data_IF_242926702464
#
_entry.id   IF_242926702464
#
_cell.length_a   1.000
_cell.length_b   1.000
_cell.length_c   1.000
_cell.angle_alpha   90.00
_cell.angle_beta   90.00
_cell.angle_gamma   90.00
#
_symmetry.space_group_name_H-M   'P 1'
#
loop_
_entity.id
_entity.type
_entity.pdbx_description
1 polymer ?
#
# COMPACT_ATOMS: atom_id res chain seq x y z
N UNK A 1 14.05 11.72 22.80
CA UNK A 1 12.46 11.82 23.19
C UNK A 1 11.80 10.75 22.04
N UNK A 2 10.36 10.48 22.87
CA UNK A 2 9.60 9.06 22.34
C UNK A 2 9.26 8.38 23.56
N UNK A 3 9.83 7.83 24.38
CA UNK A 3 9.95 7.17 25.24
C UNK A 3 9.08 7.42 26.55
N UNK A 4 8.09 7.43 27.35
CA UNK A 4 7.93 7.74 28.23
C UNK A 4 7.48 6.34 29.33
N UNK A 5 6.77 6.84 30.44
CA UNK A 5 7.13 5.51 31.64
C UNK A 5 6.45 4.42 31.56
N UNK A 6 5.07 4.32 30.58
CA UNK A 6 4.36 3.51 30.27
C UNK A 6 5.07 2.42 28.98
N UNK A 7 5.89 2.64 28.16
CA UNK A 7 6.82 1.96 27.23
C UNK A 7 8.33 1.40 28.22
N UNK A 8 8.48 2.59 28.58
CA UNK A 8 9.88 2.26 29.54
C UNK A 8 9.19 0.65 30.28
N UNK A 9 8.49 0.56 31.31
CA UNK A 9 7.88 -0.53 31.72
C UNK A 9 7.42 -1.57 30.96
N UNK A 10 7.25 -1.70 29.81
CA UNK A 10 7.03 -2.68 28.64
C UNK A 10 8.48 -3.42 28.21
N UNK A 11 9.65 -2.35 28.26
CA UNK A 11 10.63 -2.51 27.55
C UNK A 11 11.67 -3.64 28.94
N UNK A 12 11.50 -2.94 30.05
CA UNK A 12 12.05 -3.54 31.36
C UNK A 12 11.23 -5.39 31.93
N UNK A 13 9.61 -5.35 31.70
CA UNK A 13 9.40 -6.49 31.00
C UNK A 13 10.11 -7.68 29.90
N UNK A 14 9.90 -6.84 28.91
CA UNK A 14 10.64 -7.67 28.15
C UNK A 14 12.05 -7.79 28.42
N UNK A 15 12.88 -6.96 28.65
CA UNK A 15 14.17 -7.74 28.72
C UNK A 15 14.22 -8.68 30.33
N UNK A 16 13.12 -8.76 31.00
CA UNK A 16 13.31 -9.49 32.12
C UNK A 16 12.85 -11.12 31.83
N UNK A 17 12.18 -10.92 30.93
CA UNK A 17 11.30 -12.10 30.40
C UNK A 17 11.37 -12.74 29.03
N UNK A 18 11.73 -11.97 28.09
CA UNK A 18 11.89 -12.32 26.93
C UNK A 18 10.33 -12.43 26.18
N UNK A 19 9.65 -11.38 26.70
CA UNK A 19 7.95 -11.95 26.47
C UNK A 19 7.62 -10.41 27.06
N UNK A 20 5.86 -10.10 26.64
CA UNK A 20 5.09 -8.94 27.12
C UNK A 20 4.08 -9.45 27.21
N UNK A 21 3.34 -9.60 28.24
CA UNK A 21 1.82 -10.69 29.08
C UNK A 21 1.01 -10.14 28.15
N UNK A 22 1.31 -8.70 27.99
CA UNK A 22 -0.21 -7.80 27.38
C UNK A 22 -0.35 -8.44 25.73
N UNK A 23 1.05 -8.47 24.91
CA UNK A 23 1.01 -9.36 23.63
C UNK A 23 0.60 -10.18 23.62
N UNK A 24 0.48 -11.44 24.50
CA UNK A 24 0.35 -12.83 24.57
C UNK A 24 -0.88 -13.02 24.87
N UNK A 25 -1.58 -12.00 25.55
CA UNK A 25 -2.96 -12.01 25.73
C UNK A 25 -4.01 -11.56 24.27
N UNK A 26 -3.11 -10.31 23.99
CA UNK A 26 -4.14 -10.54 22.45
C UNK A 26 -3.73 -11.13 21.60
N UNK A 27 -2.78 -12.13 21.93
CA UNK A 27 -2.77 -12.97 20.21
C UNK A 27 -3.39 -14.24 20.78
N UNK A 28 -4.32 -14.34 22.36
CA UNK A 28 -4.65 -15.85 22.24
C UNK A 28 -5.84 -15.28 21.97
N UNK A 29 -6.20 -14.13 21.94
CA UNK A 29 -8.09 -13.78 21.15
C UNK A 29 -7.97 -13.29 20.15
N UNK A 30 -8.88 -14.71 19.66
CA UNK A 30 -9.17 -14.60 18.81
C UNK A 30 -10.04 -14.24 17.73
N UNK A 31 -10.87 -12.64 18.34
CA UNK A 31 -11.25 -11.42 17.47
C UNK A 31 -10.10 -10.97 16.50
N UNK A 32 -8.78 -10.68 18.10
CA UNK A 32 -8.28 -9.60 17.81
C UNK A 32 -7.08 -10.33 16.69
N UNK A 33 -7.36 -11.45 16.41
CA UNK A 33 -6.38 -12.30 15.99
C UNK A 33 -6.89 -12.10 13.95
N UNK A 34 -7.97 -12.31 14.07
CA UNK A 34 -8.99 -12.21 13.18
C UNK A 34 -8.94 -11.15 12.71
N UNK A 35 -9.57 -9.87 13.55
CA UNK A 35 -8.92 -8.50 13.16
C UNK A 35 -8.00 -7.84 12.35
N UNK A 36 -6.53 -8.45 13.03
CA UNK A 36 -5.44 -8.26 12.68
C UNK A 36 -4.77 -8.71 11.13
N UNK A 37 -5.53 -10.27 11.36
CA UNK A 37 -5.59 -10.98 9.54
C UNK A 37 -6.54 -9.91 8.34
N UNK A 38 -7.07 -9.61 8.90
CA UNK A 38 -8.05 -8.99 7.28
C UNK A 38 -7.78 -7.55 7.20
N UNK A 39 -7.16 -6.81 8.10
CA UNK A 39 -6.40 -5.33 8.07
C UNK A 39 -5.12 -5.49 7.10
N UNK A 40 -4.63 -7.16 7.53
CA UNK A 40 -3.37 -6.73 6.17
C UNK A 40 -4.16 -6.69 4.85
N UNK A 41 -5.26 -7.36 4.46
CA UNK A 41 -5.88 -6.87 3.05
C UNK A 41 -5.93 -5.29 2.87
N UNK A 42 -5.25 -5.12 1.75
CA UNK A 42 -5.40 -3.86 1.48
C UNK A 42 -6.91 -3.43 1.15
N UNK A 43 -7.27 -2.03 1.62
CA UNK A 43 -8.87 -1.73 1.72
C UNK A 43 -9.69 -1.85 2.55
N UNK A 44 -9.21 -2.65 3.67
CA UNK A 44 -10.12 -2.99 4.86
C UNK A 44 -8.98 -2.76 6.07
N UNK A 45 -9.91 -1.68 6.48
CA UNK A 45 -9.47 -0.41 7.64
C UNK A 45 -9.85 -1.39 9.24
N UNK A 46 -9.44 -1.35 10.38
CA UNK A 46 -9.95 -2.00 11.50
C UNK A 46 -11.46 -1.86 11.68
N UNK A 47 -12.32 -1.03 11.26
CA UNK A 47 -13.84 -0.91 11.13
C UNK A 47 -14.55 -1.70 10.09
N UNK A 48 -13.92 -1.60 9.23
CA UNK A 48 -14.27 -2.94 8.68
C UNK A 48 -13.92 -4.61 9.18
N UNK A 49 -12.79 -4.83 9.20
CA UNK A 49 -12.04 -5.54 9.93
C UNK A 49 -12.91 -6.03 10.88
N UNK A 50 -13.85 -5.07 11.67
CA UNK A 50 -14.59 -5.48 12.91
C UNK A 50 -15.69 -5.93 12.46
N UNK A 51 -16.45 -5.35 11.41
CA UNK A 51 -17.92 -5.52 10.33
C UNK A 51 -17.62 -6.78 10.08
N UNK A 52 -16.75 -7.39 9.31
CA UNK A 52 -16.54 -8.58 8.81
C UNK A 52 -16.48 -9.80 9.99
N UNK A 53 -15.75 -9.74 10.91
CA UNK A 53 -15.58 -10.86 12.23
C UNK A 53 -17.14 -10.45 12.71
N UNK A 54 -17.86 -9.61 12.76
CA UNK A 54 -19.00 -9.70 13.46
C UNK A 54 -20.12 -10.46 12.75
N UNK A 55 -19.49 -10.33 11.53
CA UNK A 55 -20.39 -11.21 10.31
C UNK A 55 -20.14 -12.55 10.40
N UNK A 56 -18.96 -13.29 10.76
CA UNK A 56 -18.78 -13.93 10.78
C UNK A 56 -17.33 -14.45 9.68
N UNK A 57 -16.90 -13.48 9.13
CA UNK A 57 -16.01 -13.83 8.01
C UNK A 57 -14.82 -13.11 8.66
N UNK A 58 -13.68 -14.07 9.21
CA UNK A 58 -12.67 -13.99 10.36
C UNK A 58 -11.53 -14.41 9.31
N UNK A 59 -11.22 -15.09 7.86
CA UNK A 59 -10.61 -15.89 7.16
C UNK A 59 -11.03 -14.98 5.75
N UNK A 60 -9.39 -15.68 5.22
CA UNK A 60 -9.35 -15.35 3.37
C UNK A 60 -10.15 -16.33 2.90
N UNK A 61 -10.26 -17.17 3.14
CA UNK A 61 -11.32 -17.88 2.19
C UNK A 61 -12.75 -17.65 2.40
N UNK A 62 -13.23 -16.93 3.81
CA UNK A 62 -14.34 -16.80 3.71
C UNK A 62 -14.79 -15.18 3.36
N UNK A 63 -13.79 -14.43 3.10
CA UNK A 63 -13.31 -13.59 2.60
C UNK A 63 -13.40 -13.83 1.04
N UNK A 64 -13.00 -14.92 0.11
CA UNK A 64 -13.46 -15.13 -1.33
C UNK A 64 -14.43 -15.37 -1.51
N UNK A 65 -15.18 -16.00 -0.44
CA UNK A 65 -16.74 -17.22 -0.71
C UNK A 65 -17.10 -15.61 -0.37
N UNK A 66 -17.16 -14.41 0.02
CA UNK A 66 -18.19 -13.41 0.38
C UNK A 66 -17.70 -12.31 -0.57
N UNK A 67 -16.67 -12.24 -1.58
CA UNK A 67 -16.42 -10.59 -2.41
C UNK A 67 -17.30 -10.43 -3.24
N UNK A 68 -18.53 -10.37 -3.25
CA UNK A 68 -20.09 -9.69 -3.23
C UNK A 68 -19.76 -8.78 -2.33
N UNK A 69 -19.60 -8.98 -0.69
CA UNK A 69 -19.50 -7.35 -0.11
C UNK A 69 -18.46 -6.82 0.31
N UNK A 70 -17.26 -7.62 -0.50
CA UNK A 70 -15.87 -6.51 -0.52
C UNK A 70 -16.09 -5.31 -2.04
N UNK A 71 -15.44 -4.31 -1.50
CA UNK A 71 -15.80 -3.06 -2.36
C UNK A 71 -14.40 -3.41 -3.18
N UNK A 72 -14.58 -2.89 -4.22
CA UNK A 72 -13.20 -2.53 -5.45
C UNK A 72 -11.76 -3.04 -4.98
N UNK A 73 -11.37 -1.67 -4.29
CA UNK A 73 -10.16 -2.00 -3.71
C UNK A 73 -10.05 -3.03 -2.63
N UNK A 74 -11.01 -3.64 -1.73
CA UNK A 74 -10.99 -4.92 -1.23
C UNK A 74 -10.62 -5.90 -2.32
N UNK A 75 -11.67 -6.06 -3.20
CA UNK A 75 -10.94 -7.38 -4.12
C UNK A 75 -9.57 -7.15 -4.60
N UNK A 76 -9.60 -6.72 -5.05
CA UNK A 76 -7.86 -6.28 -5.63
C UNK A 76 -6.96 -6.74 -4.55
N UNK A 77 -7.08 -6.07 -3.39
CA UNK A 77 -6.50 -6.15 -1.99
C UNK A 77 -6.65 -7.57 -1.25
N UNK A 78 -7.44 -8.66 -2.21
CA UNK A 78 -7.79 -9.71 -1.94
C UNK A 78 -7.04 -10.64 -2.93
N UNK A 79 -7.01 -10.36 -4.18
CA UNK A 79 -6.85 -11.03 -5.29
C UNK A 79 -5.11 -11.33 -4.68
N UNK A 80 -4.56 -10.04 -4.53
CA UNK A 80 -3.03 -9.97 -4.78
C UNK A 80 -2.72 -9.89 -3.17
N UNK A 81 -3.28 -10.43 -2.13
CA UNK A 81 -3.04 -10.68 -0.84
C UNK A 81 -1.37 -10.95 -0.69
N UNK A 82 -1.05 -11.97 -1.28
CA UNK A 82 0.41 -13.08 -0.77
C UNK A 82 1.39 -12.00 -1.82
N UNK A 83 1.07 -11.14 -2.46
CA UNK A 83 2.26 -10.62 -3.53
C UNK A 83 2.49 -9.15 -2.83
N UNK A 84 1.47 -8.53 -2.43
CA UNK A 84 1.71 -7.37 -1.63
C UNK A 84 2.36 -7.51 -0.62
N UNK A 85 2.26 -8.99 0.47
CA UNK A 85 3.42 -8.88 1.61
C UNK A 85 4.90 -8.91 0.88
N UNK A 86 5.40 -9.39 -0.09
CA UNK A 86 6.54 -9.24 -1.03
C UNK A 86 7.24 -7.99 -0.54
N UNK A 87 8.45 -8.23 -0.17
CA UNK A 87 9.44 -6.94 -0.59
C UNK A 87 9.77 -7.05 -1.96
N UNK A 88 9.74 -5.79 -2.49
CA UNK A 88 10.94 -5.86 -4.14
C UNK A 88 12.09 -5.39 -3.71
N UNK A 89 13.00 -6.41 -4.54
CA UNK A 89 14.21 -6.30 -4.48
C UNK A 89 14.56 -4.25 -5.28
N UNK A 90 15.68 -4.05 -4.52
CA UNK A 90 16.18 -3.30 -5.61
C UNK A 90 17.02 -3.25 -6.76
N UNK A 91 16.80 -4.12 -7.11
CA UNK A 91 17.39 -4.59 -8.83
C UNK A 91 16.08 -4.54 -9.60
N UNK A 92 14.92 -4.72 -8.72
CA UNK A 92 13.47 -5.04 -9.34
C UNK A 92 13.00 -3.56 -9.60
N UNK A 93 13.24 -2.69 -8.57
CA UNK A 93 12.92 -1.28 -8.59
C UNK A 93 13.83 -0.71 -9.65
N UNK A 94 14.75 -1.12 -10.11
CA UNK A 94 15.46 -0.53 -11.14
C UNK A 94 14.81 -0.43 -12.25
N UNK A 95 14.94 -2.22 -12.45
CA UNK A 95 14.02 -2.30 -13.90
C UNK A 95 12.65 -1.50 -14.03
N UNK A 96 11.69 -1.26 -12.91
CA UNK A 96 10.26 -0.66 -12.89
C UNK A 96 10.66 0.99 -13.41
N UNK A 97 11.80 1.56 -12.99
CA UNK A 97 11.95 3.02 -12.43
C UNK A 97 12.29 2.91 -13.93
N UNK A 98 13.14 2.35 -14.65
CA UNK A 98 13.34 2.15 -15.86
C UNK A 98 12.17 2.05 -16.86
N UNK A 99 11.39 1.37 -16.92
CA UNK A 99 9.68 1.27 -17.39
C UNK A 99 9.20 2.85 -17.36
N UNK A 100 8.87 3.09 -15.95
CA UNK A 100 8.56 4.66 -15.80
C UNK A 100 8.83 5.42 -16.66
N UNK A 101 10.16 5.81 -16.08
CA UNK A 101 10.61 6.96 -17.00
C UNK A 101 10.60 6.75 -18.37
N UNK A 102 11.00 5.99 -19.02
CA UNK A 102 11.05 5.80 -20.58
C UNK A 102 9.42 5.89 -20.70
N UNK A 103 8.68 5.27 -20.71
CA UNK A 103 7.18 5.46 -21.15
C UNK A 103 6.70 6.31 -20.62
N UNK A 104 6.77 7.35 -19.36
CA UNK A 104 6.24 8.91 -18.89
C UNK A 104 7.40 9.99 -20.16
N UNK A 105 8.67 9.75 -20.49
CA UNK A 105 9.47 10.71 -21.40
C UNK A 105 8.54 10.48 -22.74
N UNK A 106 8.11 9.22 -23.56
CA UNK A 106 7.16 9.04 -24.66
C UNK A 106 6.61 10.25 -25.01
N UNK A 107 5.48 10.01 -23.37
CA UNK A 107 4.47 10.98 -24.09
C UNK A 107 4.67 12.42 -24.14
N UNK A 108 5.38 12.76 -22.78
CA UNK A 108 5.94 14.41 -23.32
C UNK A 108 7.12 14.47 -22.68
N UNK A 109 8.13 15.43 -23.12
CA UNK A 109 9.48 15.37 -22.68
C UNK A 109 9.59 16.30 -21.47
N UNK A 110 8.10 17.16 -21.62
CA UNK A 110 8.23 18.23 -20.69
C UNK A 110 7.62 17.29 -19.03
N UNK A 111 7.29 15.86 -19.20
CA UNK A 111 7.32 15.47 -17.30
C UNK A 111 8.21 15.16 -17.01
N UNK A 112 8.33 15.18 -15.42
CA UNK A 112 9.59 14.48 -14.74
C UNK A 112 9.13 13.27 -13.67
N UNK A 113 9.28 12.66 -13.80
CA UNK A 113 9.25 11.43 -12.90
C UNK A 113 10.12 10.60 -12.00
N UNK A 114 9.87 11.18 -11.04
CA UNK A 114 10.97 10.75 -9.58
C UNK A 114 10.33 9.53 -8.77
N UNK A 115 11.30 8.49 -9.03
CA UNK A 115 11.10 7.66 -7.56
C UNK A 115 11.22 7.86 -6.66
N UNK A 116 10.31 7.76 -5.42
CA UNK A 116 10.67 8.29 -4.16
C UNK A 116 10.84 7.40 -3.09
N UNK A 117 10.03 7.18 -1.78
CA UNK A 117 9.60 6.49 -1.10
C UNK A 117 10.79 5.84 -0.23
N UNK A 118 11.21 4.63 0.39
CA UNK A 118 12.07 3.80 0.45
C UNK A 118 13.11 3.78 -0.21
N UNK A 119 13.11 3.71 -1.98
CA UNK A 119 13.79 3.52 -2.62
C UNK A 119 15.13 4.84 -2.75
N UNK A 120 14.14 6.16 -2.81
CA UNK A 120 14.63 7.48 -2.92
C UNK A 120 15.99 7.72 -1.24
N UNK A 121 15.23 6.46 -0.57
CA UNK A 121 16.28 6.92 0.89
C UNK A 121 17.26 5.89 1.11
N UNK A 122 17.18 5.08 -0.25
CA UNK A 122 18.69 4.17 -0.44
C UNK A 122 18.20 2.44 -0.09
N UNK A 123 16.81 2.57 0.19
CA UNK A 123 16.73 0.94 1.13
C UNK A 123 17.04 -0.50 0.06
N UNK A 124 17.88 -1.41 0.25
CA UNK A 124 17.74 -1.89 -0.80
C UNK A 124 16.97 -3.35 -1.17
N UNK A 125 15.45 -2.52 -0.60
CA UNK A 125 14.46 -3.76 -1.00
C UNK A 125 13.40 -2.69 -0.56
N UNK A 126 12.47 -2.04 -1.32
CA UNK A 126 10.65 -1.64 -0.86
C UNK A 126 9.70 -2.11 -1.04
N UNK A 127 8.57 -1.99 -0.46
CA UNK A 127 7.45 -1.87 -0.02
C UNK A 127 6.40 -2.09 -1.04
N UNK A 128 6.53 -0.82 -2.06
CA UNK A 128 5.87 -0.66 -3.20
C UNK A 128 6.93 0.38 -4.14
N UNK A 129 6.34 1.02 -4.85
CA UNK A 129 6.95 2.12 -6.08
C UNK A 129 6.30 3.09 -5.61
N UNK A 130 6.49 4.13 -5.08
CA UNK A 130 6.09 5.92 -5.31
C UNK A 130 6.58 6.41 -6.47
N UNK A 131 5.93 7.13 -6.70
CA UNK A 131 6.36 8.34 -8.07
C UNK A 131 5.94 9.79 -8.01
N UNK A 132 6.83 10.18 -7.37
CA UNK A 132 6.67 11.77 -8.05
C UNK A 132 6.28 12.28 -9.39
N UNK A 133 5.42 12.90 -10.02
CA UNK A 133 5.03 13.27 -11.44
C UNK A 133 4.96 14.91 -11.23
N UNK A 134 6.08 15.76 -12.06
CA UNK A 134 5.60 17.03 -12.32
C UNK A 134 5.34 17.64 -13.85
N UNK A 135 4.87 18.34 -14.48
CA UNK A 135 5.05 19.07 -15.95
C UNK A 135 4.34 20.24 -15.88
N UNK A 136 5.42 21.17 -16.87
CA UNK A 136 5.24 22.23 -16.76
C UNK A 136 3.59 22.77 -16.76
N UNK A 137 3.09 22.75 -17.89
CA UNK A 137 1.62 22.86 -17.53
C UNK A 137 0.89 22.90 -16.14
N UNK A 138 1.26 21.87 -15.31
CA UNK A 138 0.97 21.92 -13.81
C UNK A 138 1.24 22.66 -12.88
N UNK A 139 1.15 23.55 -12.47
CA UNK A 139 0.87 24.57 -11.53
C UNK A 139 0.54 24.97 -10.14
N UNK A 140 1.14 25.46 -9.20
CA UNK A 140 0.32 25.70 -8.05
C UNK A 140 -0.55 27.26 -8.76
N UNK A 141 -0.34 28.33 -9.48
CA UNK A 141 -1.35 29.41 -10.23
C UNK A 141 -2.50 29.06 -11.27
N UNK A 142 -2.38 27.28 -12.06
CA UNK A 142 -3.25 26.79 -12.86
C UNK A 142 -3.82 25.95 -12.37
N UNK A 143 -5.47 25.87 -12.07
CA UNK A 143 -5.92 25.08 -11.19
C UNK A 143 -7.14 24.11 -12.21
N UNK A 144 -6.92 23.94 -13.58
CA UNK A 144 -7.50 23.33 -14.35
C UNK A 144 -7.46 22.04 -14.52
N UNK A 145 -7.93 20.90 -13.89
CA UNK A 145 -8.33 19.59 -14.17
C UNK A 145 -7.70 19.04 -15.23
N UNK A 146 -6.35 18.39 -15.33
CA UNK A 146 -4.86 17.97 -16.16
C UNK A 146 -5.51 17.06 -16.32
N UNK A 147 -5.40 16.55 -17.57
CA UNK A 147 -5.28 14.65 -17.89
C UNK A 147 -4.13 14.41 -17.90
N UNK A 148 -3.16 14.89 -17.25
CA UNK A 148 -1.59 14.89 -17.27
C UNK A 148 -1.65 13.36 -16.32
N UNK A 149 -2.01 13.40 -15.36
CA UNK A 149 -1.96 11.79 -14.64
C UNK A 149 -2.62 10.92 -15.27
N UNK A 150 -3.74 11.08 -16.33
CA UNK A 150 -4.68 10.13 -16.75
C UNK A 150 -3.96 9.58 -17.63
N UNK A 151 -3.25 10.62 -18.51
CA UNK A 151 -2.55 9.68 -19.86
C UNK A 151 -1.05 9.18 -19.84
N UNK A 152 -0.73 9.46 -18.25
CA UNK A 152 0.43 8.61 -17.81
C UNK A 152 0.06 6.70 -17.63
N UNK A 153 -0.95 7.35 -16.89
CA UNK A 153 -1.78 5.51 -16.39
C UNK A 153 -2.39 5.15 -17.60
N UNK A 154 -2.81 5.59 -18.37
CA UNK A 154 -3.07 5.20 -19.81
C UNK A 154 -1.51 5.06 -20.63
N UNK A 155 -0.93 4.97 -20.64
CA UNK A 155 0.32 4.56 -21.57
C UNK A 155 0.38 3.29 -20.70
N UNK A 156 1.22 3.75 -18.81
CA UNK A 156 1.50 2.28 -18.66
C UNK A 156 0.42 1.04 -18.25
N UNK A 157 -0.45 1.49 -18.66
CA UNK A 157 -1.69 0.34 -18.59
C UNK A 157 -1.52 -0.06 -19.93
N UNK A 158 -1.02 0.60 -21.31
CA UNK A 158 -1.03 -0.39 -22.72
C UNK A 158 0.26 -0.97 -22.79
N UNK A 159 1.26 -0.48 -22.36
CA UNK A 159 2.14 -1.71 -21.95
C UNK A 159 1.99 -2.61 -20.95
N UNK A 160 1.02 -2.64 -20.09
CA UNK A 160 0.94 -3.83 -18.82
C UNK A 160 1.93 -3.47 -18.19
N UNK A 161 2.26 -2.85 -17.56
CA UNK A 161 3.02 -2.26 -16.42
C UNK A 161 2.04 -1.64 -15.12
N UNK A 162 1.10 -1.48 -15.44
CA UNK A 162 -0.13 -1.38 -14.85
C UNK A 162 -1.23 -2.17 -14.87
N UNK A 163 -1.50 -2.85 -14.17
CA UNK A 163 -2.65 -4.02 -14.12
C UNK A 163 -3.72 -4.01 -13.91
N UNK A 164 -3.74 -3.46 -13.03
CA UNK A 164 -5.10 -2.95 -12.02
C UNK A 164 -5.15 -1.77 -10.88
N UNK A 165 -6.25 -1.25 -10.82
CA UNK A 165 -6.53 0.59 -9.91
C UNK A 165 -6.98 0.38 -8.99
N UNK A 166 -6.26 0.87 -7.76
CA UNK A 166 -6.81 0.82 -6.66
C UNK A 166 -8.05 1.96 -6.76
N UNK A 167 -7.64 2.88 -7.01
CA UNK A 167 -8.16 4.41 -6.92
C UNK A 167 -7.28 5.46 -7.86
N UNK A 168 -8.11 6.40 -8.77
CA UNK A 168 -7.58 7.13 -9.91
C UNK A 168 -8.47 8.56 -9.39
N UNK A 169 -7.28 9.34 -9.28
CA UNK A 169 -8.59 10.85 -9.13
C UNK A 169 -7.10 12.19 -10.47
N UNK A 170 -7.38 13.23 -10.12
CA UNK A 170 -6.65 13.98 -11.43
C UNK A 170 -5.06 13.87 -10.31
N UNK A 171 -4.54 14.09 -9.19
CA UNK A 171 -3.81 14.34 -8.75
C UNK A 171 -3.24 13.10 -8.12
N UNK A 172 -3.51 11.90 -7.69
CA UNK A 172 -3.17 10.97 -7.10
C UNK A 172 -3.94 9.91 -8.04
N UNK A 173 -3.32 8.63 -8.27
CA UNK A 173 -2.99 7.34 -8.90
C UNK A 173 -3.07 6.36 -7.19
N UNK A 174 -3.54 5.05 -7.34
CA UNK A 174 -3.24 3.62 -6.62
C UNK A 174 -3.74 2.67 -7.54
#
# INVERSE_FOLDING_TARGET
>A
DGVGAKIAEKIDEFLSTGKLRKLEKIRQDDTSASINLLTRVTGIGPAAARKFVEEGIKTLEDLRKNEHKLTHHQRIGLKYFEDFEKRIPREEMLQMQEIVLKEVKKLDPNYIATVCGSFRRGAESSGDMDVLLTHSSFTSESSKQSKLLHQVVEQLEKVHFVTDMLSKGDTKFM
#
